data_IF_123847675529
#
_entry.id   IF_123847675529
#
_cell.length_a   1.000
_cell.length_b   1.000
_cell.length_c   1.000
_cell.angle_alpha   90.00
_cell.angle_beta   90.00
_cell.angle_gamma   90.00
#
_symmetry.space_group_name_H-M   'P 1'
#
loop_
_entity.id
_entity.type
_entity.pdbx_description
1 polymer ?
#
# COMPACT_ATOMS: atom_id res chain seq x y z
N UNK A 1 29.05 -23.01 -5.07
CA UNK A 1 28.59 -22.23 -6.06
C UNK A 1 27.02 -21.59 -6.00
N UNK A 2 26.47 -22.80 -4.80
CA UNK A 2 24.68 -22.34 -5.26
C UNK A 2 24.47 -21.42 -4.00
N UNK A 3 25.42 -20.98 -2.81
CA UNK A 3 25.35 -19.77 -1.95
C UNK A 3 25.15 -18.41 -2.65
N UNK A 4 26.59 -18.15 -3.32
CA UNK A 4 26.73 -17.39 -4.03
C UNK A 4 25.56 -16.58 -5.52
N UNK A 5 25.11 -17.75 -5.83
CA UNK A 5 23.57 -17.23 -6.82
C UNK A 5 22.69 -17.50 -6.37
N UNK A 6 22.54 -18.07 -4.94
CA UNK A 6 20.85 -17.74 -3.96
C UNK A 6 21.12 -16.32 -3.90
N UNK A 7 22.39 -16.11 -3.05
CA UNK A 7 22.41 -14.63 -2.51
C UNK A 7 22.92 -13.45 -3.74
N UNK A 8 22.93 -13.08 -4.86
CA UNK A 8 22.83 -12.55 -5.82
C UNK A 8 21.09 -12.38 -6.58
N UNK A 9 20.09 -13.52 -6.06
CA UNK A 9 18.82 -13.43 -6.73
C UNK A 9 18.18 -13.13 -5.48
N UNK A 10 18.56 -12.77 -4.17
CA UNK A 10 17.82 -12.10 -3.11
C UNK A 10 18.28 -10.47 -3.02
N UNK A 11 19.62 -10.57 -3.98
CA UNK A 11 19.89 -9.39 -3.81
C UNK A 11 18.82 -8.38 -4.96
N UNK A 12 18.90 -9.31 -5.94
CA UNK A 12 18.23 -8.24 -7.37
C UNK A 12 16.51 -8.50 -6.81
N UNK A 13 16.01 -9.67 -5.99
CA UNK A 13 14.80 -9.26 -5.52
C UNK A 13 14.54 -8.00 -4.73
N UNK A 14 14.95 -7.96 -3.95
CA UNK A 14 15.20 -6.93 -2.46
C UNK A 14 15.13 -5.76 -3.81
N UNK A 15 16.47 -5.40 -4.43
CA UNK A 15 16.36 -4.35 -5.20
C UNK A 15 14.86 -4.03 -5.95
N UNK A 16 14.71 -4.88 -6.51
CA UNK A 16 13.32 -4.42 -7.14
C UNK A 16 11.91 -4.08 -6.01
N UNK A 17 11.77 -4.99 -4.99
CA UNK A 17 10.97 -4.59 -4.10
C UNK A 17 11.42 -2.95 -3.36
N UNK A 18 12.16 -2.63 -2.87
CA UNK A 18 12.91 -1.45 -3.05
C UNK A 18 11.91 -0.27 -3.93
N UNK A 19 12.50 -0.51 -5.06
CA UNK A 19 12.14 0.52 -6.22
C UNK A 19 10.66 0.09 -6.31
N UNK A 20 10.10 -0.70 -6.26
CA UNK A 20 8.05 -0.89 -6.44
C UNK A 20 7.90 -0.03 -4.92
N UNK A 21 8.83 0.07 -3.91
CA UNK A 21 8.09 0.75 -2.69
C UNK A 21 8.63 1.91 -2.83
N UNK A 22 9.25 2.77 -3.60
CA UNK A 22 9.62 3.94 -3.86
C UNK A 22 9.08 4.60 -4.91
N UNK A 23 8.39 3.41 -5.75
CA UNK A 23 7.65 4.03 -6.71
C UNK A 23 6.10 4.30 -6.38
N UNK A 24 5.61 3.16 -5.38
CA UNK A 24 4.51 3.54 -4.92
C UNK A 24 4.41 4.43 -3.92
N UNK A 25 5.22 4.90 -3.19
CA UNK A 25 5.26 5.89 -2.49
C UNK A 25 5.22 7.13 -2.88
N UNK A 26 6.18 7.69 -4.04
CA UNK A 26 6.09 8.78 -4.82
C UNK A 26 4.88 8.92 -5.52
N UNK A 27 3.78 7.73 -5.71
CA UNK A 27 2.94 7.89 -6.23
C UNK A 27 1.79 8.64 -5.75
N UNK A 28 1.72 7.40 -4.49
CA UNK A 28 0.36 7.68 -3.54
C UNK A 28 0.50 9.47 -3.31
N UNK A 29 1.84 10.17 -2.46
CA UNK A 29 2.40 11.09 -2.26
C UNK A 29 1.28 12.36 -3.15
N UNK A 30 2.11 11.86 -4.65
CA UNK A 30 2.09 12.99 -5.56
C UNK A 30 0.45 12.80 -5.53
N UNK A 31 -0.70 11.50 -5.77
CA UNK A 31 -1.50 11.55 -6.02
C UNK A 31 -2.68 12.40 -4.34
N UNK A 32 -2.54 12.37 -3.56
CA UNK A 32 -2.32 13.06 -2.53
C UNK A 32 -2.52 14.47 -1.87
N UNK A 33 -1.38 14.84 -2.90
CA UNK A 33 -0.90 16.27 -2.97
C UNK A 33 -2.11 17.02 -4.05
N UNK A 34 -2.29 15.88 -5.12
CA UNK A 34 -3.13 16.73 -6.21
C UNK A 34 -1.76 17.10 -7.38
N UNK A 35 -0.47 16.54 -7.61
CA UNK A 35 0.47 17.34 -8.10
C UNK A 35 0.91 16.40 -9.40
N UNK A 36 0.03 15.23 -9.56
CA UNK A 36 0.44 14.45 -10.40
C UNK A 36 -0.13 14.30 -11.81
N UNK A 37 0.50 14.77 -13.00
CA UNK A 37 -0.21 14.84 -14.68
C UNK A 37 -1.27 13.99 -14.97
N UNK A 38 -2.57 13.52 -15.46
CA UNK A 38 -3.14 12.81 -16.23
C UNK A 38 -2.06 11.66 -16.57
N UNK A 39 -1.33 11.94 -17.51
CA UNK A 39 -0.89 11.58 -18.37
C UNK A 39 0.37 10.45 -17.47
N UNK A 40 0.70 10.69 -16.06
CA UNK A 40 1.34 10.32 -15.66
C UNK A 40 1.21 9.48 -14.69
N UNK A 41 -0.30 9.61 -14.42
CA UNK A 41 -1.43 8.75 -13.21
C UNK A 41 -1.30 7.22 -13.97
N UNK A 42 -1.66 7.93 -15.42
CA UNK A 42 -2.39 6.84 -15.72
C UNK A 42 -1.08 5.74 -16.17
N UNK A 43 0.41 6.67 -16.75
CA UNK A 43 1.67 5.46 -16.58
C UNK A 43 2.09 4.92 -15.70
N UNK A 44 1.97 5.64 -14.02
CA UNK A 44 1.78 5.06 -12.45
C UNK A 44 1.42 4.13 -12.43
N UNK A 45 -0.19 4.24 -13.03
CA UNK A 45 -1.27 3.13 -12.27
C UNK A 45 -1.08 1.78 -13.08
N UNK A 46 -0.67 1.83 -13.77
CA UNK A 46 0.40 0.55 -15.14
C UNK A 46 1.32 -0.02 -14.79
N UNK A 47 1.80 0.70 -14.20
CA UNK A 47 3.55 0.31 -13.67
C UNK A 47 2.96 -0.69 -11.97
N UNK A 48 1.91 0.01 -11.15
CA UNK A 48 1.42 -0.39 -10.11
C UNK A 48 0.80 -1.34 -10.13
N UNK A 49 0.13 -2.19 -11.16
CA UNK A 49 -0.78 -2.74 -11.42
C UNK A 49 -2.20 -2.45 -10.72
N UNK A 50 -2.98 -1.14 -10.35
CA UNK A 50 -3.45 -0.37 -10.07
C UNK A 50 -4.22 0.52 -10.60
N UNK A 51 -5.83 0.29 -10.80
CA UNK A 51 -6.65 1.11 -11.69
C UNK A 51 -7.29 2.67 -10.82
N UNK A 52 -6.14 3.54 -10.88
CA UNK A 52 -7.13 4.87 -10.41
C UNK A 52 -8.27 5.31 -10.93
N UNK A 53 -9.15 4.83 -12.01
CA UNK A 53 -10.16 4.97 -12.64
C UNK A 53 -11.50 5.04 -11.73
N UNK A 54 -11.01 4.04 -11.06
CA UNK A 54 -12.13 3.01 -9.82
C UNK A 54 -12.57 3.90 -9.07
N UNK A 55 -13.80 4.01 -8.71
CA UNK A 55 -13.92 4.77 -7.33
C UNK A 55 -12.90 3.92 -6.46
N UNK A 56 -12.62 4.66 -5.44
CA UNK A 56 -11.39 4.16 -4.48
C UNK A 56 -12.01 4.34 -2.60
N UNK A 57 -11.63 3.39 -1.95
CA UNK A 57 -12.26 3.85 -0.77
C UNK A 57 -10.42 4.17 -0.11
N UNK A 58 -10.52 5.31 0.85
CA UNK A 58 -9.11 5.46 1.12
C UNK A 58 -9.32 5.33 3.05
N UNK A 59 -8.21 4.34 3.21
CA UNK A 59 -8.78 4.31 5.15
C UNK A 59 -7.37 4.61 5.72
N UNK A 60 -7.48 5.50 6.71
CA UNK A 60 -6.27 5.96 7.31
C UNK A 60 -6.02 4.77 8.70
N UNK A 61 -4.66 4.72 9.00
CA UNK A 61 -4.75 4.44 10.16
C UNK A 61 -3.47 4.86 11.32
N UNK A 62 -3.43 5.43 12.58
CA UNK A 62 -2.54 5.89 13.39
C UNK A 62 -2.59 5.41 14.65
N UNK A 63 -1.43 5.15 15.44
CA UNK A 63 -1.78 4.56 16.99
C UNK A 63 -2.27 5.64 18.13
N UNK A 64 -2.61 4.59 18.79
CA UNK A 64 -3.42 5.58 19.90
C UNK A 64 -2.35 5.60 20.96
N UNK A 65 -2.37 6.72 21.49
CA UNK A 65 -1.38 6.73 22.67
C UNK A 65 0.60 7.58 22.18
N UNK A 66 0.98 7.33 23.97
CA UNK A 66 2.24 8.02 23.42
C UNK A 66 3.05 6.79 23.58
N UNK A 67 2.95 5.92 24.13
CA UNK A 67 3.86 4.76 23.98
C UNK A 67 3.43 3.46 23.09
N UNK A 68 2.90 4.07 21.67
CA UNK A 68 2.70 3.69 20.25
C UNK A 68 3.53 2.27 19.78
N UNK A 69 3.61 1.45 19.06
CA UNK A 69 4.26 0.64 18.77
C UNK A 69 4.72 1.82 17.10
N UNK A 70 6.30 1.23 16.60
CA UNK A 70 6.50 1.89 15.42
C UNK A 70 5.62 1.68 14.68
N UNK A 71 5.15 2.80 13.25
CA UNK A 71 4.86 2.83 12.17
C UNK A 71 5.26 1.89 11.38
N UNK A 72 6.50 1.42 11.74
CA UNK A 72 6.71 0.00 10.37
C UNK A 72 6.09 -1.21 11.07
N UNK A 73 5.90 -1.42 11.93
CA UNK A 73 5.02 -2.07 12.26
C UNK A 73 3.85 -2.26 11.81
N UNK A 74 3.12 -1.25 12.22
CA UNK A 74 1.57 -0.60 11.75
C UNK A 74 1.79 -1.45 9.87
N UNK A 75 2.69 -0.59 9.17
CA UNK A 75 2.89 -1.37 7.88
C UNK A 75 2.89 -2.49 7.73
N UNK A 76 3.83 -2.98 8.67
CA UNK A 76 3.92 -4.63 8.12
C UNK A 76 2.57 -5.27 8.43
N UNK A 77 1.49 -5.03 9.45
CA UNK A 77 0.88 -5.49 9.60
C UNK A 77 -0.77 -5.46 8.67
N UNK A 78 -0.59 -4.42 8.02
CA UNK A 78 -1.26 -3.89 7.50
C UNK A 78 -0.76 -4.54 5.75
N UNK A 79 0.45 -4.37 5.47
CA UNK A 79 0.95 -5.51 4.48
C UNK A 79 0.57 -6.77 4.41
N UNK A 80 0.28 -7.34 5.82
CA UNK A 80 0.30 -8.70 5.76
C UNK A 80 -0.98 -9.10 5.65
N UNK A 81 -2.13 -8.43 6.47
CA UNK A 81 -2.97 -8.72 6.33
C UNK A 81 -4.01 -8.21 4.69
N UNK A 82 -3.17 -6.89 3.80
CA UNK A 82 -3.93 -7.30 2.53
C UNK A 82 -3.24 -8.28 1.64
N UNK A 83 -1.80 -8.96 1.85
CA UNK A 83 -1.83 -10.04 1.27
C UNK A 83 -2.66 -11.20 1.01
N UNK A 84 -3.28 -11.62 2.01
CA UNK A 84 -4.43 -11.98 2.68
C UNK A 84 -6.36 -11.86 1.56
N UNK A 85 -5.66 -10.67 1.13
CA UNK A 85 -6.57 -9.47 0.67
C UNK A 85 -7.22 -9.61 -1.07
N UNK A 86 -7.69 -10.32 -1.50
CA UNK A 86 -7.59 -10.30 -2.76
C UNK A 86 -8.20 -9.45 -3.85
N UNK A 87 -8.36 -8.25 -2.82
CA UNK A 87 -8.21 -6.29 -3.78
C UNK A 87 -7.02 -6.02 -3.96
N UNK A 88 -7.07 -4.96 -5.09
CA UNK A 88 -6.20 -4.39 -5.58
C UNK A 88 -5.96 -2.85 -4.49
N UNK A 89 -4.98 -2.94 -3.75
CA UNK A 89 -4.69 -1.89 -2.84
C UNK A 89 -3.58 -1.65 -2.58
N UNK A 90 -3.11 -0.53 -2.51
CA UNK A 90 -1.76 0.08 -2.44
C UNK A 90 -1.93 0.47 -0.63
N UNK A 91 -0.58 0.40 -0.21
CA UNK A 91 -0.33 1.45 1.04
C UNK A 91 0.95 1.97 0.85
N UNK A 92 0.70 3.55 1.97
CA UNK A 92 2.34 4.63 2.60
C UNK A 92 1.87 4.92 3.77
N UNK A 93 2.53 4.79 4.16
CA UNK A 93 3.15 5.83 4.96
C UNK A 93 2.97 7.46 5.11
N UNK A 94 2.12 8.04 5.78
CA UNK A 94 1.54 9.38 5.38
C UNK A 94 2.35 10.49 5.97
N UNK A 95 3.01 11.47 6.11
CA UNK A 95 3.52 12.53 7.16
C UNK A 95 4.44 12.16 8.43
N UNK A 96 4.81 10.67 8.18
CA UNK A 96 5.59 10.01 9.37
C UNK A 96 4.82 9.70 10.43
N UNK A 97 3.26 9.60 10.51
CA UNK A 97 2.39 9.54 11.78
C UNK A 97 0.83 8.47 11.15
N UNK A 98 0.88 8.75 10.10
CA UNK A 98 -0.22 7.71 9.40
C UNK A 98 0.55 6.85 8.46
N UNK A 99 -0.66 5.34 8.72
CA UNK A 99 -0.67 4.57 7.26
C UNK A 99 -1.89 4.40 6.36
N UNK A 100 -1.95 5.32 5.37
CA UNK A 100 -2.98 4.88 4.36
C UNK A 100 -3.20 4.02 3.50
N UNK A 101 -4.27 3.17 3.31
CA UNK A 101 -4.85 2.27 2.29
C UNK A 101 -5.68 2.66 1.21
N UNK A 102 -5.44 2.37 0.13
CA UNK A 102 -6.13 3.12 -1.06
C UNK A 102 -6.44 1.53 -1.86
N UNK A 103 -7.75 1.44 -1.58
CA UNK A 103 -8.49 0.08 -1.92
C UNK A 103 -9.45 0.85 -3.29
N UNK A 104 -9.06 0.07 -4.68
CA UNK A 104 -9.86 -0.13 -5.79
C UNK A 104 -11.09 -0.54 -5.55
N UNK A 105 -12.30 0.39 -6.05
CA UNK A 105 -13.48 -0.61 -5.82
C UNK A 105 -13.89 -1.28 -7.16
N UNK A 106 -14.23 -2.62 -7.07
CA UNK A 106 -14.92 -3.36 -8.55
C UNK A 106 -16.30 -3.24 -8.36
N UNK A 107 -16.69 -4.05 -7.84
CA UNK A 107 -18.41 -3.57 -7.03
C UNK A 107 -18.37 -2.89 -5.76
N UNK A 108 -19.74 -1.74 -5.83
CA UNK A 108 -19.31 -0.62 -4.54
C UNK A 108 -19.79 -1.39 -3.51
N UNK A 109 -20.81 -2.34 -3.51
CA UNK A 109 -21.37 -2.51 -2.38
C UNK A 109 -20.59 -3.38 -1.73
N UNK A 110 -20.50 -4.66 -2.30
CA UNK A 110 -19.42 -5.47 -1.83
C UNK A 110 -17.93 -5.49 -1.56
N UNK A 111 -17.22 -4.22 -2.31
CA UNK A 111 -16.02 -3.66 -1.64
C UNK A 111 -16.13 -2.81 -0.68
N UNK A 112 -16.94 -2.20 -0.21
CA UNK A 112 -17.24 -1.27 0.71
C UNK A 112 -17.49 -2.00 2.15
N UNK A 113 -17.73 -3.23 1.96
CA UNK A 113 -18.59 -4.03 3.09
C UNK A 113 -16.59 -4.75 3.00
N UNK A 114 -15.97 -4.95 2.56
CA UNK A 114 -14.87 -5.66 2.39
C UNK A 114 -14.03 -4.82 2.75
N UNK A 115 -13.63 -3.41 2.72
CA UNK A 115 -13.03 -1.95 2.99
C UNK A 115 -13.06 -2.20 4.67
N UNK A 116 -14.56 -2.18 5.16
CA UNK A 116 -14.97 -1.91 6.80
C UNK A 116 -14.17 -3.52 7.47
N UNK A 117 -14.55 -4.46 6.50
CA UNK A 117 -13.76 -5.60 7.23
C UNK A 117 -12.59 -5.54 7.82
N UNK A 118 -11.89 -5.50 6.64
CA UNK A 118 -10.32 -4.72 6.94
C UNK A 118 -9.57 -4.17 7.84
N UNK A 119 -10.19 -3.09 7.86
CA UNK A 119 -9.99 -1.79 8.79
C UNK A 119 -10.25 -2.29 10.26
N UNK A 120 -11.65 -2.98 10.35
CA UNK A 120 -11.91 -3.96 11.74
C UNK A 120 -11.23 -5.03 11.81
N UNK A 121 -10.83 -5.72 11.13
CA UNK A 121 -9.04 -6.47 11.36
C UNK A 121 -7.71 -6.56 11.65
N UNK A 122 -7.47 -4.99 10.91
CA UNK A 122 -6.53 -4.07 11.17
C UNK A 122 -6.29 -3.18 13.27
N UNK A 123 -7.54 -3.14 13.42
CA UNK A 123 -8.27 -2.60 14.96
C UNK A 123 -7.48 -3.91 15.65
N UNK A 124 -8.41 -4.97 15.14
CA UNK A 124 -8.05 -5.98 16.15
C UNK A 124 -6.63 -7.02 16.73
N UNK A 125 -5.47 -6.24 15.55
CA UNK A 125 -4.31 -6.84 15.99
C UNK A 125 -3.57 -5.68 16.49
#
# INVERSE_FOLDING_TARGET
HGAAAYSLEMAKAKAVSEAKKALRGNFLEGLLAGTIPEAEMERLSGRLDHNTDRPHVVITFAWLGNNAPSLRRMETTINWLLSSHNRSALSHVYSDDHVCVFQALEDSDEDLTTAREFATRVRDH
#
